data_IF_030669438390
#
_entry.id   IF_030669438390
#
_cell.length_a   1.000
_cell.length_b   1.000
_cell.length_c   1.000
_cell.angle_alpha   90.00
_cell.angle_beta   90.00
_cell.angle_gamma   90.00
#
_symmetry.space_group_name_H-M   'P 1'
#
loop_
_entity.id
_entity.type
_entity.pdbx_description
1 polymer ?
#
# COMPACT_ATOMS: atom_id res chain seq x y z
N UNK A 1 -53.48 55.92 -27.21
CA UNK A 1 -55.01 55.36 -27.34
C UNK A 1 -54.19 54.21 -27.78
N UNK A 2 -54.65 53.24 -27.82
CA UNK A 2 -54.36 51.55 -28.48
C UNK A 2 -53.15 51.60 -27.07
N UNK A 3 -52.88 50.06 -26.55
CA UNK A 3 -53.78 49.12 -26.64
C UNK A 3 -53.77 48.28 -25.48
N UNK A 4 -54.53 47.33 -25.27
CA UNK A 4 -54.07 46.31 -24.20
C UNK A 4 -53.55 44.77 -24.52
N UNK A 5 -52.45 44.28 -23.62
CA UNK A 5 -52.78 42.75 -23.75
C UNK A 5 -52.49 41.92 -22.42
N UNK A 6 -53.57 41.53 -21.67
CA UNK A 6 -52.79 40.33 -20.60
C UNK A 6 -52.97 39.25 -21.26
N UNK A 7 -51.62 38.45 -20.90
CA UNK A 7 -52.01 36.77 -20.18
C UNK A 7 -51.13 36.11 -18.96
N UNK A 8 -52.11 35.23 -18.80
CA UNK A 8 -51.97 34.32 -17.32
C UNK A 8 -51.22 33.33 -17.15
N UNK A 9 -49.99 32.75 -16.56
CA UNK A 9 -49.83 31.42 -15.99
C UNK A 9 -49.20 31.12 -14.85
N UNK A 10 -49.93 31.44 -13.86
CA UNK A 10 -49.41 31.09 -12.86
C UNK A 10 -49.96 29.95 -11.78
N UNK A 11 -51.24 29.38 -12.45
CA UNK A 11 -52.20 28.91 -11.48
C UNK A 11 -51.99 26.79 -11.70
N UNK A 12 -51.13 26.81 -12.76
CA UNK A 12 -50.54 25.50 -12.71
C UNK A 12 -49.21 24.92 -12.18
N UNK A 13 -48.59 25.87 -12.01
CA UNK A 13 -47.17 25.61 -11.31
C UNK A 13 -47.09 25.32 -9.81
N UNK A 14 -48.24 26.27 -9.12
CA UNK A 14 -47.99 25.83 -7.84
C UNK A 14 -49.45 24.18 -7.40
N UNK A 15 -49.90 23.63 -8.21
CA UNK A 15 -51.02 22.89 -8.09
C UNK A 15 -49.73 21.80 -7.92
N UNK A 16 -48.95 21.76 -9.15
CA UNK A 16 -48.10 20.46 -9.28
C UNK A 16 -47.06 20.91 -8.27
N UNK A 17 -46.25 21.88 -7.82
CA UNK A 17 -45.95 21.76 -6.15
C UNK A 17 -46.25 21.07 -5.07
N UNK A 18 -47.93 21.49 -4.92
CA UNK A 18 -48.78 21.17 -3.93
C UNK A 18 -48.74 19.39 -3.72
N UNK A 19 -49.12 18.99 -5.04
CA UNK A 19 -49.01 17.50 -5.48
C UNK A 19 -47.81 17.17 -5.11
N UNK A 20 -46.30 17.59 -5.60
CA UNK A 20 -45.34 16.85 -5.00
C UNK A 20 -45.12 16.90 -3.50
N UNK A 21 -45.80 17.83 -2.85
CA UNK A 21 -45.48 18.02 -1.19
C UNK A 21 -46.00 16.85 -0.65
N UNK A 22 -47.17 16.52 -1.03
CA UNK A 22 -48.10 15.30 -0.57
C UNK A 22 -47.79 14.12 -0.90
N UNK A 23 -47.30 13.79 -2.12
CA UNK A 23 -46.56 12.21 -2.25
C UNK A 23 -45.48 12.77 -1.45
N UNK A 24 -44.32 13.48 -1.01
CA UNK A 24 -43.37 13.25 -0.19
C UNK A 24 -43.69 12.88 1.12
N UNK A 25 -45.08 13.58 1.57
CA UNK A 25 -45.67 13.00 2.92
C UNK A 25 -45.91 11.89 3.02
N UNK A 26 -46.64 11.18 2.26
CA UNK A 26 -47.32 9.89 2.15
C UNK A 26 -46.02 8.62 1.69
N UNK A 27 -45.13 9.09 1.24
CA UNK A 27 -43.53 8.35 1.56
C UNK A 27 -42.81 8.10 2.31
N UNK A 28 -42.58 9.06 3.42
CA UNK A 28 -42.19 8.98 4.56
C UNK A 28 -43.27 8.83 5.58
N UNK A 29 -44.57 8.78 5.62
CA UNK A 29 -45.15 7.97 6.66
C UNK A 29 -45.60 6.51 6.22
N UNK A 30 -44.96 5.78 4.91
CA UNK A 30 -44.93 4.50 4.71
C UNK A 30 -44.00 4.23 5.12
N UNK A 31 -42.63 4.65 5.51
CA UNK A 31 -41.18 4.30 6.04
C UNK A 31 -41.59 3.93 7.56
N UNK A 32 -42.16 4.54 8.48
CA UNK A 32 -42.15 4.55 9.37
C UNK A 32 -42.63 3.47 10.50
N UNK A 33 -43.35 2.52 9.40
CA UNK A 33 -44.36 1.47 9.25
C UNK A 33 -43.76 -0.20 9.61
N UNK A 34 -42.82 -0.16 10.46
CA UNK A 34 -41.74 -1.45 11.06
C UNK A 34 -42.04 -1.07 12.84
N UNK A 35 -42.72 -2.04 13.21
CA UNK A 35 -42.76 -2.17 14.72
C UNK A 35 -41.74 -2.66 15.35
N UNK A 36 -40.97 -2.14 16.26
CA UNK A 36 -39.83 -3.14 17.39
C UNK A 36 -40.83 -3.50 18.17
N UNK A 37 -40.47 -4.36 18.41
CA UNK A 37 -41.48 -5.18 19.35
C UNK A 37 -40.44 -5.08 20.63
N UNK A 38 -41.12 -4.73 22.18
CA UNK A 38 -40.73 -4.42 22.91
C UNK A 38 -40.42 -5.49 23.67
N UNK A 39 -38.83 -5.87 24.14
CA UNK A 39 -38.30 -7.08 24.86
C UNK A 39 -37.48 -7.00 26.24
N UNK A 40 -38.51 -7.60 26.95
CA UNK A 40 -38.39 -7.59 28.39
C UNK A 40 -37.01 -8.26 28.31
N UNK A 41 -36.02 -7.94 29.29
CA UNK A 41 -35.09 -8.79 29.98
C UNK A 41 -34.90 -9.41 30.72
N UNK A 42 -34.63 -11.38 31.14
CA UNK A 42 -35.10 -12.06 32.10
C UNK A 42 -33.79 -11.20 33.33
N UNK A 43 -34.37 -11.96 34.30
CA UNK A 43 -33.80 -11.06 35.14
C UNK A 43 -32.24 -11.94 35.95
N UNK A 44 -31.55 -10.66 36.96
CA UNK A 44 -30.10 -11.41 37.37
C UNK A 44 -30.48 -12.58 38.78
N UNK A 45 -30.33 -13.92 38.35
CA UNK A 45 -30.08 -14.82 39.71
C UNK A 45 -28.52 -14.81 39.98
N UNK A 46 -28.02 -14.63 40.73
CA UNK A 46 -26.73 -14.51 41.76
C UNK A 46 -26.88 -15.86 42.46
N UNK A 47 -25.49 -16.55 42.09
CA UNK A 47 -25.48 -17.99 42.55
C UNK A 47 -23.87 -17.47 43.13
N UNK A 48 -23.66 -18.28 44.44
CA UNK A 48 -22.15 -18.43 45.14
C UNK A 48 -21.99 -19.45 45.20
N UNK A 49 -20.83 -20.34 45.29
CA UNK A 49 -19.86 -21.30 45.61
C UNK A 49 -18.85 -20.93 44.69
N UNK A 50 -17.39 -21.12 44.99
CA UNK A 50 -16.66 -21.77 45.88
C UNK A 50 -15.61 -23.21 45.35
N UNK A 51 -14.89 -23.51 46.78
CA UNK A 51 -13.99 -24.61 46.01
C UNK A 51 -12.43 -24.06 45.13
N UNK A 52 -11.37 -23.79 45.62
CA UNK A 52 -10.51 -24.48 46.33
C UNK A 52 -9.85 -25.96 45.18
N UNK A 53 -8.42 -25.57 45.44
CA UNK A 53 -7.37 -26.41 45.35
C UNK A 53 -6.77 -26.91 44.27
N UNK A 54 -5.54 -27.68 44.05
CA UNK A 54 -4.39 -27.47 44.72
C UNK A 54 -3.09 -27.40 43.80
N UNK A 55 -1.96 -26.83 44.22
CA UNK A 55 -0.59 -27.37 44.27
C UNK A 55 -0.50 -28.97 43.29
N UNK A 56 0.33 -29.45 42.41
CA UNK A 56 1.54 -29.27 42.22
C UNK A 56 2.69 -30.86 42.59
N UNK A 57 3.52 -30.83 42.08
CA UNK A 57 4.55 -31.80 42.21
C UNK A 57 4.17 -33.28 41.45
N UNK A 58 4.91 -33.91 40.34
CA UNK A 58 6.52 -34.30 40.25
C UNK A 58 5.99 -35.90 40.58
N UNK A 59 7.01 -36.69 40.19
CA UNK A 59 7.91 -36.84 38.81
C UNK A 59 8.71 -38.31 39.11
N UNK A 60 9.26 -38.74 38.12
CA UNK A 60 10.33 -39.42 38.15
C UNK A 60 10.11 -39.96 36.08
N UNK A 61 11.92 -39.73 35.26
CA UNK A 61 12.74 -40.80 35.03
C UNK A 61 12.33 -41.81 34.65
N UNK A 62 13.14 -42.72 34.02
CA UNK A 62 14.19 -42.34 32.90
C UNK A 62 14.24 -42.23 31.12
N UNK A 63 14.71 -42.45 30.62
CA UNK A 63 16.01 -42.95 29.80
C UNK A 63 16.58 -42.70 28.86
N UNK A 64 18.17 -42.56 28.37
CA UNK A 64 18.17 -42.32 27.20
C UNK A 64 19.23 -44.26 26.78
N UNK A 65 18.95 -44.11 25.38
CA UNK A 65 19.91 -44.68 24.98
C UNK A 65 20.53 -43.31 23.87
N UNK A 66 22.13 -43.29 22.98
CA UNK A 66 22.72 -42.72 21.92
C UNK A 66 23.30 -43.86 21.35
N UNK A 67 23.38 -43.37 19.59
CA UNK A 67 23.86 -44.09 18.65
C UNK A 67 24.77 -43.30 17.96
N UNK A 68 26.08 -42.92 17.84
CA UNK A 68 26.99 -42.76 17.01
C UNK A 68 27.34 -43.70 16.00
N UNK A 69 27.37 -43.30 15.10
CA UNK A 69 28.46 -44.31 14.06
C UNK A 69 28.86 -42.96 13.34
N UNK A 70 30.70 -43.36 12.74
CA UNK A 70 31.02 -42.33 12.04
C UNK A 70 32.31 -42.95 11.42
N UNK A 71 32.74 -42.63 10.48
CA UNK A 71 33.71 -42.86 9.34
C UNK A 71 33.46 -43.54 7.89
N UNK A 72 33.21 -42.50 6.83
CA UNK A 72 34.37 -42.76 6.10
C UNK A 72 34.82 -41.55 5.39
N UNK A 73 36.28 -41.26 5.07
CA UNK A 73 36.46 -40.49 3.83
C UNK A 73 37.61 -41.41 2.97
N UNK A 74 37.76 -40.59 1.68
CA UNK A 74 38.18 -41.36 0.64
C UNK A 74 39.39 -40.35 -0.11
N UNK A 75 40.18 -40.13 0.50
CA UNK A 75 41.41 -39.31 -0.60
C UNK A 75 41.56 -40.06 -1.77
N UNK A 76 41.81 -39.05 -3.14
CA UNK A 76 42.56 -40.10 -4.09
C UNK A 76 44.03 -39.10 -4.84
N UNK A 77 44.76 -39.17 -5.28
CA UNK A 77 45.80 -38.22 -5.33
C UNK A 77 46.23 -38.19 -6.77
N UNK A 78 46.93 -37.42 -7.63
CA UNK A 78 47.86 -37.49 -8.65
C UNK A 78 46.84 -37.50 -10.22
N UNK A 79 46.92 -36.70 -11.34
CA UNK A 79 48.22 -36.49 -11.65
C UNK A 79 48.88 -34.67 -12.16
N UNK A 80 49.93 -33.60 -12.01
CA UNK A 80 50.48 -32.77 -13.38
C UNK A 80 50.12 -33.30 -14.20
N UNK A 81 50.13 -32.15 -15.56
CA UNK A 81 50.74 -31.96 -16.80
C UNK A 81 51.33 -30.25 -16.74
N UNK A 82 52.68 -30.04 -17.04
CA UNK A 82 52.88 -28.75 -16.61
C UNK A 82 53.23 -28.25 -18.37
N UNK A 83 52.79 -27.09 -18.57
CA UNK A 83 53.17 -26.38 -19.72
C UNK A 83 54.38 -25.36 -19.63
N UNK A 84 55.58 -24.93 -19.24
CA UNK A 84 55.99 -23.68 -18.84
C UNK A 84 56.43 -23.21 -20.53
N UNK A 85 56.30 -21.40 -20.29
CA UNK A 85 57.44 -20.60 -21.15
C UNK A 85 57.62 -19.23 -20.64
N UNK A 86 58.87 -19.56 -20.24
CA UNK A 86 59.93 -18.34 -20.07
C UNK A 86 59.87 -17.41 -20.89
N UNK A 87 59.62 -16.22 -20.53
CA UNK A 87 60.76 -15.39 -21.28
C UNK A 87 61.10 -14.12 -19.99
N UNK A 88 62.50 -14.28 -19.96
CA UNK A 88 63.39 -13.78 -18.96
C UNK A 88 63.35 -12.18 -19.50
N UNK A 89 62.93 -11.02 -19.47
CA UNK A 89 63.96 -9.51 -19.34
C UNK A 89 63.97 -9.31 -18.01
N UNK A 90 65.48 -8.81 -17.85
CA UNK A 90 66.29 -8.61 -16.77
C UNK A 90 66.35 -6.81 -16.78
N UNK A 91 65.86 -6.60 -15.13
CA UNK A 91 66.10 -4.97 -15.19
C UNK A 91 65.97 -5.23 -13.96
N UNK A 92 67.14 -4.76 -12.98
CA UNK A 92 67.20 -4.40 -11.45
C UNK A 92 66.98 -3.31 -11.05
N UNK A 93 66.26 -2.77 -9.58
CA UNK A 93 65.69 -1.64 -9.22
C UNK A 93 66.24 -0.21 -9.43
N UNK A 94 65.50 0.65 -9.65
CA UNK A 94 65.69 2.22 -8.66
C UNK A 94 64.65 2.98 -7.94
N UNK A 95 65.19 3.24 -7.20
CA UNK A 95 64.06 3.63 -5.71
C UNK A 95 63.61 5.00 -5.57
N UNK A 96 62.01 4.90 -5.84
CA UNK A 96 61.80 6.37 -5.65
C UNK A 96 59.70 6.14 -5.30
N UNK A 97 59.98 6.71 -4.04
CA UNK A 97 58.56 6.42 -3.35
C UNK A 97 57.35 7.62 -4.03
N UNK A 98 56.81 6.98 -5.05
CA UNK A 98 55.32 7.79 -5.09
C UNK A 98 54.68 7.30 -4.34
N UNK A 99 53.77 8.31 -3.51
CA UNK A 99 52.62 7.34 -2.78
C UNK A 99 51.46 7.65 -3.74
N UNK A 100 51.07 7.03 -4.70
CA UNK A 100 49.56 6.79 -4.56
C UNK A 100 48.70 6.56 -3.83
N UNK A 101 48.62 7.75 -3.40
CA UNK A 101 47.16 7.29 -2.35
C UNK A 101 45.71 7.09 -3.36
N UNK A 102 45.48 6.05 -3.35
CA UNK A 102 43.87 5.97 -3.93
C UNK A 102 43.03 6.20 -3.82
N UNK A 103 42.51 7.58 -3.49
CA UNK A 103 41.60 8.21 -3.39
C UNK A 103 40.34 7.47 -4.46
N UNK A 104 39.65 6.87 -3.76
CA UNK A 104 38.47 5.72 -3.92
C UNK A 104 37.44 7.69 -3.78
N UNK A 105 37.33 7.39 -5.23
CA UNK A 105 35.83 8.59 -4.95
C UNK A 105 34.71 7.99 -4.85
N UNK A 106 34.41 7.79 -3.41
CA UNK A 106 33.23 7.32 -3.46
C UNK A 106 31.84 8.18 -4.36
N UNK A 107 31.53 7.18 -5.20
CA UNK A 107 30.30 7.32 -6.01
C UNK A 107 29.02 7.76 -5.14
N UNK A 108 28.97 8.81 -5.00
CA UNK A 108 27.40 9.46 -3.90
C UNK A 108 26.26 9.37 -5.22
N UNK A 109 25.44 8.50 -4.86
CA UNK A 109 24.48 8.31 -5.70
C UNK A 109 23.12 9.29 -5.21
N UNK A 110 23.04 9.57 -6.36
CA UNK A 110 21.82 10.72 -6.09
C UNK A 110 20.54 10.05 -6.04
N UNK A 111 19.68 10.88 -4.82
CA UNK A 111 18.69 10.12 -4.11
C UNK A 111 17.27 9.89 -5.49
N UNK A 112 16.54 9.02 -5.29
CA UNK A 112 15.57 8.68 -6.09
C UNK A 112 14.69 9.47 -6.37
N UNK A 113 13.68 9.70 -7.55
CA UNK A 113 12.64 10.61 -7.29
C UNK A 113 11.80 10.29 -8.15
N UNK A 114 11.61 8.77 -8.93
CA UNK A 114 10.81 8.66 -9.64
C UNK A 114 10.84 6.97 -9.19
N UNK A 115 9.68 6.86 -8.17
CA UNK A 115 8.81 5.24 -7.38
C UNK A 115 7.58 5.28 -7.87
N UNK A 116 7.40 4.17 -7.88
CA UNK A 116 5.99 2.67 -8.06
C UNK A 116 6.16 2.20 -7.04
N UNK A 117 5.10 2.65 -5.81
CA UNK A 117 4.85 2.25 -4.72
C UNK A 117 3.91 1.28 -4.58
N UNK A 118 3.74 -0.28 -5.05
CA UNK A 118 2.35 -1.25 -5.24
C UNK A 118 2.06 -1.12 -3.69
N UNK A 119 0.84 -0.71 -3.21
CA UNK A 119 0.50 -1.04 -2.61
C UNK A 119 -0.73 -2.22 -2.02
N UNK A 120 -0.25 -2.96 -1.13
CA UNK A 120 -0.58 -4.24 -0.76
C UNK A 120 -1.84 -3.78 0.30
N UNK A 121 -2.95 -4.48 0.33
CA UNK A 121 -4.30 -4.63 1.48
C UNK A 121 -3.40 -5.36 2.97
N UNK A 122 -3.65 -4.00 4.22
CA UNK A 122 -3.37 -5.06 5.21
C UNK A 122 -1.67 -5.53 5.59
N UNK A 123 -0.75 -4.89 4.49
CA UNK A 123 0.20 -5.01 4.83
C UNK A 123 1.72 -3.85 5.07
N UNK A 124 0.14 -3.06 6.11
CA UNK A 124 1.47 -1.89 6.45
C UNK A 124 1.30 -0.73 5.72
N UNK A 125 0.56 -0.86 4.28
CA UNK A 125 1.09 0.11 2.73
C UNK A 125 0.84 1.46 3.05
N UNK A 126 -0.14 1.56 4.18
CA UNK A 126 -0.48 3.30 5.17
C UNK A 126 0.59 3.58 5.28
N UNK A 127 1.41 3.14 6.56
CA UNK A 127 2.51 3.60 6.70
C UNK A 127 3.38 4.31 5.72
N UNK A 128 3.74 3.37 4.81
CA UNK A 128 5.08 3.39 3.89
C UNK A 128 4.38 4.44 2.77
N UNK A 129 3.08 4.71 2.63
CA UNK A 129 2.70 5.52 1.51
C UNK A 129 2.78 6.98 2.37
N UNK A 130 2.41 6.98 3.96
CA UNK A 130 2.94 8.36 4.39
C UNK A 130 4.13 8.52 4.27
N UNK A 131 5.50 7.99 4.08
CA UNK A 131 6.87 8.03 4.13
C UNK A 131 6.99 8.75 2.65
N UNK A 132 6.36 8.30 1.70
CA UNK A 132 6.44 8.64 0.12
C UNK A 132 5.76 9.94 0.08
N UNK A 133 4.43 9.57 0.39
CA UNK A 133 3.92 11.39 0.04
C UNK A 133 4.84 12.65 1.11
N UNK A 134 5.31 12.28 2.50
CA UNK A 134 6.03 13.64 2.88
C UNK A 134 7.39 13.24 2.07
N UNK A 135 8.06 12.55 1.78
CA UNK A 135 9.65 13.26 0.60
C UNK A 135 8.93 13.49 -0.13
N UNK A 136 7.99 13.32 -1.45
CA UNK A 136 7.31 13.73 -2.43
C UNK A 136 6.61 15.45 -2.43
N UNK A 137 6.60 14.97 -1.73
CA UNK A 137 5.58 16.65 -0.64
C UNK A 137 6.41 18.13 0.31
N UNK A 138 7.26 17.23 0.65
CA UNK A 138 8.63 18.14 1.09
C UNK A 138 9.12 18.57 -0.32
N UNK A 139 9.63 18.22 -1.46
CA UNK A 139 10.07 18.63 -2.59
C UNK A 139 9.58 18.70 -3.78
N UNK A 140 8.29 19.09 -3.80
CA UNK A 140 7.65 19.81 -4.79
C UNK A 140 7.05 18.26 -5.54
N UNK A 141 7.05 17.23 -5.55
CA UNK A 141 7.06 16.34 -6.62
C UNK A 141 5.52 15.94 -6.70
N UNK A 142 5.46 15.25 -8.04
CA UNK A 142 4.36 15.19 -8.23
C UNK A 142 3.75 13.27 -7.62
N UNK A 143 2.18 13.44 -7.97
CA UNK A 143 1.90 11.70 -7.89
C UNK A 143 0.90 11.70 -8.93
N UNK A 144 0.54 9.98 -8.98
CA UNK A 144 -0.29 9.29 -9.54
C UNK A 144 -1.80 9.35 -8.29
N UNK A 145 -2.81 10.31 -8.68
CA UNK A 145 -3.71 10.25 -7.57
C UNK A 145 -5.20 9.88 -8.69
N UNK A 146 -5.94 8.94 -7.95
CA UNK A 146 -7.08 9.09 -8.33
C UNK A 146 -8.55 10.29 -7.97
N UNK A 147 -9.03 10.07 -8.15
CA UNK A 147 -10.82 10.93 -7.33
C UNK A 147 -10.97 10.24 -6.03
N UNK A 148 -11.02 8.81 -5.66
CA UNK A 148 -10.75 8.45 -4.41
C UNK A 148 -9.41 7.95 -3.94
N UNK A 149 -9.43 7.19 -2.78
CA UNK A 149 -8.08 6.78 -2.03
C UNK A 149 -7.66 5.09 -3.19
N UNK A 150 -8.95 4.49 -3.70
CA UNK A 150 -8.17 3.07 -4.59
C UNK A 150 -8.26 4.25 -6.27
N UNK A 151 -7.41 3.64 -7.01
CA UNK A 151 -7.44 4.12 -8.40
C UNK A 151 -7.67 2.67 -9.28
N UNK A 152 -9.14 2.42 -9.33
CA UNK A 152 -9.53 1.40 -10.73
C UNK A 152 -9.40 -0.04 -9.62
N UNK A 153 -9.00 -0.31 -8.96
CA UNK A 153 -9.17 -1.15 -7.83
C UNK A 153 -10.49 -1.59 -7.76
N UNK A 154 -10.96 -2.79 -7.96
CA UNK A 154 -10.21 -4.30 -8.16
C UNK A 154 -9.72 -4.70 -9.55
N UNK A 155 -9.96 -4.13 -10.45
CA UNK A 155 -9.72 -4.20 -12.06
C UNK A 155 -8.07 -3.79 -12.05
N UNK A 156 -7.49 -4.21 -12.97
CA UNK A 156 -5.96 -4.25 -13.25
C UNK A 156 -5.60 -2.91 -13.57
N UNK A 157 -4.54 -1.85 -13.23
CA UNK A 157 -4.81 -0.65 -13.39
C UNK A 157 -4.48 0.40 -14.78
N UNK A 158 -5.04 0.84 -14.96
CA UNK A 158 -5.26 1.61 -16.44
C UNK A 158 -4.54 3.41 -16.28
N UNK A 159 -4.28 3.77 -17.11
CA UNK A 159 -3.69 5.21 -16.85
C UNK A 159 -4.77 6.06 -16.55
N UNK A 160 -6.04 5.92 -17.16
CA UNK A 160 -7.32 6.85 -17.28
C UNK A 160 -8.21 6.66 -16.32
N UNK A 161 -7.99 6.09 -15.30
CA UNK A 161 -8.38 5.52 -13.98
C UNK A 161 -8.08 6.68 -12.98
N UNK A 162 -7.14 7.45 -13.47
CA UNK A 162 -6.65 8.32 -12.71
C UNK A 162 -6.46 10.08 -12.73
N UNK A 163 -6.42 10.91 -12.01
CA UNK A 163 -6.58 12.44 -12.36
C UNK A 163 -5.70 12.59 -13.63
N UNK A 164 -5.93 13.41 -14.79
CA UNK A 164 -5.09 13.93 -15.68
C UNK A 164 -3.74 14.35 -14.88
N UNK A 165 -2.17 14.53 -16.00
CA UNK A 165 -1.58 14.60 -15.49
C UNK A 165 -1.30 15.47 -16.46
N UNK A 166 -0.40 16.92 -15.65
CA UNK A 166 0.13 18.39 -15.88
C UNK A 166 0.85 18.18 -17.47
N UNK A 167 1.03 16.87 -18.43
CA UNK A 167 1.99 16.54 -19.37
C UNK A 167 3.77 16.22 -18.74
N UNK A 168 3.70 16.14 -17.45
CA UNK A 168 5.00 15.59 -16.65
C UNK A 168 4.68 14.08 -16.26
N UNK A 169 5.97 13.74 -16.35
CA UNK A 169 5.69 12.61 -15.74
C UNK A 169 6.02 12.71 -14.05
N UNK A 170 5.03 11.43 -13.78
CA UNK A 170 4.53 11.75 -12.50
C UNK A 170 5.68 10.99 -11.75
N UNK A 171 6.49 11.68 -10.13
CA UNK A 171 7.43 11.10 -9.64
C UNK A 171 6.91 9.94 -8.36
N UNK A 172 5.61 9.63 -8.60
CA UNK A 172 5.49 8.81 -7.63
C UNK A 172 3.88 8.41 -8.09
N UNK A 173 3.76 6.91 -7.67
CA UNK A 173 2.62 5.90 -7.81
C UNK A 173 2.48 5.27 -6.50
N UNK A 174 1.49 5.75 -5.49
CA UNK A 174 1.91 5.50 -3.89
C UNK A 174 0.38 5.15 -3.43
N UNK A 175 -0.34 5.10 -3.81
CA UNK A 175 -2.16 4.83 -3.73
C UNK A 175 -2.67 3.29 -4.01
N UNK A 176 -3.57 2.93 -3.58
CA UNK A 176 -4.15 1.66 -3.69
C UNK A 176 -4.68 1.43 -5.50
N UNK A 177 -4.05 0.60 -5.69
CA UNK A 177 -3.89 -0.06 -7.47
C UNK A 177 -3.34 -1.38 -7.38
N UNK A 178 -4.22 -2.34 -8.69
CA UNK A 178 -3.67 -3.69 -8.65
C UNK A 178 -3.09 -3.54 -9.93
N UNK A 179 -1.50 -4.66 -9.81
CA UNK A 179 -0.49 -4.34 -10.49
C UNK A 179 -0.78 -4.42 -11.99
N UNK A 180 -0.31 -3.69 -12.71
CA UNK A 180 -0.28 -4.20 -14.22
C UNK A 180 1.15 -3.19 -15.03
N UNK A 181 1.47 -4.41 -15.64
CA UNK A 181 2.91 -3.92 -16.42
C UNK A 181 2.64 -3.09 -17.28
N UNK A 182 1.70 -3.64 -18.30
CA UNK A 182 1.57 -2.33 -19.11
C UNK A 182 1.46 -0.87 -19.30
N UNK A 183 0.45 -0.53 -18.29
CA UNK A 183 -0.13 0.39 -17.87
C UNK A 183 1.24 1.33 -16.75
N UNK A 184 1.58 0.56 -15.81
CA UNK A 184 2.75 0.63 -15.21
C UNK A 184 4.46 1.31 -15.77
N UNK A 185 4.59 0.25 -16.21
CA UNK A 185 5.89 0.70 -17.31
C UNK A 185 6.25 1.37 -18.10
N UNK A 186 4.46 2.07 -18.82
CA UNK A 186 4.45 3.45 -19.33
C UNK A 186 4.52 4.82 -18.24
N UNK A 187 4.44 5.06 -17.39
CA UNK A 187 4.22 5.80 -16.31
C UNK A 187 5.68 6.14 -15.64
N UNK A 188 6.40 4.46 -15.34
CA UNK A 188 7.31 4.43 -14.30
C UNK A 188 8.09 3.36 -15.33
N UNK A 189 8.89 3.94 -16.41
CA UNK A 189 10.11 3.07 -16.93
C UNK A 189 11.22 2.47 -16.47
N UNK A 190 11.40 1.00 -16.64
CA UNK A 190 11.89 0.36 -15.40
C UNK A 190 13.63 0.46 -15.49
N UNK A 191 14.15 0.92 -16.75
CA UNK A 191 15.33 2.00 -16.56
C UNK A 191 15.83 3.24 -15.58
N UNK A 192 14.42 4.46 -15.82
CA UNK A 192 14.30 5.71 -14.87
C UNK A 192 13.38 5.10 -13.79
N UNK A 193 13.21 4.52 -13.02
CA UNK A 193 12.21 4.27 -11.95
C UNK A 193 12.63 2.76 -10.72
N UNK A 194 12.32 3.11 -9.18
CA UNK A 194 12.83 2.37 -8.37
C UNK A 194 11.32 1.61 -8.33
N UNK A 195 10.88 0.16 -8.07
CA UNK A 195 9.54 -0.62 -7.68
C UNK A 195 9.94 -0.66 -7.01
N UNK A 196 8.79 -0.74 -5.79
CA UNK A 196 8.38 -1.24 -4.47
C UNK A 196 7.45 -1.37 -4.49
N UNK A 197 7.25 -2.86 -3.47
CA UNK A 197 5.70 -3.21 -2.82
C UNK A 197 6.26 -3.88 -1.27
N UNK A 198 5.14 -4.08 -0.39
CA UNK A 198 5.33 -4.75 0.90
C UNK A 198 4.26 -5.96 0.71
N UNK A 199 4.88 -7.24 1.18
CA UNK A 199 3.96 -8.02 2.29
C UNK A 199 4.09 -8.38 3.45
N UNK A 200 3.43 -9.19 3.74
CA UNK A 200 3.33 -9.39 5.14
C UNK A 200 2.88 -11.25 5.29
N UNK A 201 3.09 -11.55 6.73
CA UNK A 201 2.95 -12.85 7.11
C UNK A 201 1.46 -12.93 6.55
N UNK A 202 0.73 -13.60 5.48
CA UNK A 202 -0.25 -14.55 5.41
C UNK A 202 -1.09 -14.55 6.30
N UNK A 203 -0.96 -15.43 7.36
CA UNK A 203 -1.90 -15.48 8.45
C UNK A 203 -2.36 -14.16 9.28
N UNK A 204 -1.06 -13.18 9.92
CA UNK A 204 -1.64 -12.19 10.26
C UNK A 204 -2.26 -11.23 9.52
N UNK A 205 -2.07 -11.63 8.07
CA UNK A 205 -2.71 -9.99 6.86
C UNK A 205 -4.13 -10.99 6.94
N UNK A 206 -3.99 -11.71 6.74
CA UNK A 206 -5.51 -12.75 5.82
C UNK A 206 -6.15 -12.39 7.30
N UNK A 207 -5.69 -13.00 8.55
CA UNK A 207 -7.32 -12.65 9.45
C UNK A 207 -7.63 -10.78 9.83
N UNK A 208 -6.23 -9.99 9.25
CA UNK A 208 -6.70 -8.60 9.73
C UNK A 208 -7.54 -8.15 8.13
N UNK A 209 -7.48 -9.06 6.82
CA UNK A 209 -8.22 -8.43 6.04
C UNK A 209 -9.61 -8.76 5.94
N UNK A 210 -9.61 -10.35 6.62
CA UNK A 210 -11.26 -10.80 6.77
C UNK A 210 -12.14 -10.04 8.19
N UNK A 211 -11.86 -9.87 9.00
CA UNK A 211 -12.22 -8.80 9.50
C UNK A 211 -12.61 -7.08 9.01
N UNK A 212 -11.43 -6.64 8.89
CA UNK A 212 -11.91 -5.70 7.89
C UNK A 212 -12.39 -5.12 7.14
N UNK A 213 -12.61 -6.28 6.12
CA UNK A 213 -13.37 -6.03 4.62
C UNK A 213 -14.54 -6.58 4.84
N UNK A 214 -15.00 -7.63 6.55
CA UNK A 214 -16.33 -8.00 6.71
C UNK A 214 -16.51 -9.20 5.98
N UNK A 215 -15.61 -10.07 5.89
CA UNK A 215 -15.45 -11.18 4.85
C UNK A 215 -16.50 -12.47 5.20
N UNK A 216 -16.12 -12.27 6.46
CA UNK A 216 -17.57 -13.68 7.15
C UNK A 216 -19.17 -13.20 6.89
N UNK A 217 -19.12 -11.79 7.18
CA UNK A 217 -20.57 -11.30 7.18
C UNK A 217 -21.13 -11.29 5.61
N UNK A 218 -19.67 -10.96 4.48
CA UNK A 218 -20.55 -10.53 2.96
C UNK A 218 -20.76 -12.63 2.58
N UNK A 219 -19.88 -13.80 3.25
CA UNK A 219 -20.40 -14.92 2.77
C UNK A 219 -21.11 -15.90 4.02
N UNK A 220 -21.92 -15.17 4.50
CA UNK A 220 -23.11 -15.56 5.48
C UNK A 220 -22.21 -16.38 6.58
N UNK A 221 -21.07 -16.21 7.09
CA UNK A 221 -20.51 -16.84 8.01
C UNK A 221 -20.71 -15.88 9.03
N UNK A 222 -21.85 -15.25 9.42
CA UNK A 222 -21.64 -14.07 11.00
C UNK A 222 -20.78 -13.07 10.74
N UNK A 223 -21.36 -12.69 12.42
CA UNK A 223 -20.74 -11.11 12.43
C UNK A 223 -19.82 -11.08 12.95
N UNK A 224 -19.43 -11.93 14.25
CA UNK A 224 -18.50 -12.28 14.99
C UNK A 224 -16.54 -12.77 14.23
N UNK A 225 -15.93 -12.13 14.34
CA UNK A 225 -14.94 -11.70 13.01
C UNK A 225 -13.90 -13.48 13.47
N UNK A 226 -13.75 -14.06 14.64
CA UNK A 226 -12.94 -15.00 14.69
C UNK A 226 -13.63 -16.43 14.54
N UNK A 227 -15.09 -16.42 15.25
CA UNK A 227 -16.07 -17.69 14.70
C UNK A 227 -16.21 -17.88 12.84
N UNK A 228 -16.45 -16.66 12.64
CA UNK A 228 -16.62 -16.21 11.15
C UNK A 228 -15.74 -16.92 10.54
N UNK A 229 -14.52 -16.72 10.82
CA UNK A 229 -13.23 -17.00 9.97
C UNK A 229 -13.02 -18.55 10.46
N UNK A 230 -13.19 -19.03 11.02
CA UNK A 230 -13.27 -20.46 11.61
C UNK A 230 -14.23 -20.87 11.01
N UNK A 231 -15.31 -20.75 10.72
CA UNK A 231 -16.10 -21.38 10.44
C UNK A 231 -16.20 -21.15 8.46
N UNK A 232 -15.56 -19.76 8.09
CA UNK A 232 -15.23 -19.53 6.38
C UNK A 232 -14.16 -20.79 6.59
N UNK A 233 -13.16 -20.85 7.34
CA UNK A 233 -11.74 -21.94 6.87
C UNK A 233 -12.60 -23.25 6.99
N UNK A 234 -13.33 -23.80 7.80
CA UNK A 234 -14.06 -25.17 8.18
C UNK A 234 -14.92 -25.58 6.37
N UNK A 235 -15.80 -24.59 6.28
CA UNK A 235 -16.63 -24.62 5.29
C UNK A 235 -16.09 -24.37 3.29
N UNK A 236 -15.35 -23.58 3.92
CA UNK A 236 -15.04 -22.97 1.97
C UNK A 236 -15.77 -22.14 1.64
N UNK A 237 -15.57 -21.69 0.37
CA UNK A 237 -16.20 -20.63 -0.46
C UNK A 237 -16.62 -21.75 -1.77
N UNK A 238 -17.69 -21.41 -2.60
CA UNK A 238 -17.68 -21.58 -3.99
C UNK A 238 -16.33 -20.95 -4.89
N UNK A 239 -15.73 -21.44 -5.70
CA UNK A 239 -14.59 -20.52 -6.10
C UNK A 239 -15.27 -19.55 -7.41
N UNK A 240 -16.70 -19.61 -7.45
CA UNK A 240 -17.18 -18.56 -8.16
C UNK A 240 -17.41 -17.27 -7.47
N UNK A 241 -18.07 -17.74 -6.31
CA UNK A 241 -17.97 -16.73 -5.15
C UNK A 241 -16.93 -16.08 -4.54
N UNK A 242 -15.57 -16.06 -4.87
CA UNK A 242 -14.26 -15.35 -4.80
C UNK A 242 -14.68 -14.01 -5.36
N UNK A 243 -15.74 -13.99 -6.05
CA UNK A 243 -15.80 -12.27 -7.17
C UNK A 243 -16.46 -11.69 -5.80
N UNK A 244 -17.32 -11.63 -4.50
CA UNK A 244 -18.37 -11.11 -3.78
C UNK A 244 -16.61 -10.44 -2.82
N UNK A 245 -15.88 -11.39 -2.84
CA UNK A 245 -14.67 -10.24 -1.80
C UNK A 245 -13.20 -10.69 -2.51
N UNK A 246 -12.70 -9.97 -3.92
CA UNK A 246 -11.16 -10.78 -4.13
C UNK A 246 -10.38 -10.23 -3.39
N UNK A 247 -10.49 -10.01 -2.26
CA UNK A 247 -9.02 -10.13 -1.01
C UNK A 247 -9.55 -11.74 0.10
N UNK A 248 -11.06 -12.15 -0.27
CA UNK A 248 -10.82 -13.50 0.20
C UNK A 248 -10.41 -14.87 0.35
N UNK A 249 -9.04 -15.10 -0.68
CA UNK A 249 -8.30 -16.05 -0.86
C UNK A 249 -7.17 -14.99 -1.50
N UNK A 250 -5.85 -15.33 -1.46
CA UNK A 250 -4.81 -14.69 -1.78
C UNK A 250 -4.29 -13.57 -1.82
N UNK A 251 -5.21 -12.56 -0.74
CA UNK A 251 -5.38 -11.01 -0.86
C UNK A 251 -4.16 -10.11 -1.36
N UNK A 252 -2.71 -10.60 -1.18
CA UNK A 252 -1.59 -9.69 -1.61
C UNK A 252 -1.40 -10.27 -2.53
N UNK A 253 -1.50 -11.83 -3.63
CA UNK A 253 -1.14 -11.66 -4.90
C UNK A 253 -2.08 -11.33 -5.69
N UNK A 254 -3.15 -11.21 -5.13
CA UNK A 254 -4.65 -10.43 -5.84
C UNK A 254 -4.21 -8.99 -6.10
N UNK A 255 -3.49 -7.99 -5.19
CA UNK A 255 -3.04 -7.02 -5.08
C UNK A 255 -2.00 -6.64 -6.22
N UNK A 256 -0.93 -7.69 -6.25
CA UNK A 256 0.04 -8.06 -7.39
C UNK A 256 0.11 -8.08 -8.26
N UNK A 257 -1.29 -8.83 -8.66
CA UNK A 257 -1.84 -8.33 -10.39
C UNK A 257 -2.28 -10.13 -10.66
N UNK A 258 -1.90 -11.03 -9.68
CA UNK A 258 -2.60 -12.49 -9.89
C UNK A 258 -3.91 -12.31 -10.44
N UNK A 259 -3.86 -13.42 -11.58
CA UNK A 259 -5.73 -13.61 -11.69
C UNK A 259 -6.08 -15.05 -10.85
N UNK A 260 -7.11 -14.87 -9.94
CA UNK A 260 -7.76 -15.99 -9.40
C UNK A 260 -8.15 -17.08 -9.66
N UNK A 261 -8.20 -17.43 -10.91
CA UNK A 261 -8.58 -18.48 -12.12
C UNK A 261 -6.73 -19.05 -11.86
N UNK A 262 -5.52 -18.76 -11.26
CA UNK A 262 -4.09 -19.65 -10.88
C UNK A 262 -4.35 -19.56 -9.56
N UNK A 263 -4.94 -19.65 -9.11
CA UNK A 263 -4.94 -19.73 -7.47
C UNK A 263 -4.49 -21.11 -6.93
N UNK A 264 -4.96 -22.66 -8.21
CA UNK A 264 -4.43 -23.95 -8.09
C UNK A 264 -3.71 -24.26 -9.02
N UNK A 265 -3.11 -23.41 -9.65
CA UNK A 265 -2.01 -23.61 -10.67
C UNK A 265 -0.29 -23.99 -9.80
N UNK A 266 0.27 -24.92 -9.52
CA UNK A 266 1.25 -24.19 -8.36
C UNK A 266 2.59 -23.73 -9.54
N UNK A 267 2.27 -24.10 -10.59
CA UNK A 267 3.33 -23.79 -11.59
C UNK A 267 3.55 -22.64 -11.95
N UNK A 268 2.20 -21.61 -12.30
CA UNK A 268 1.54 -20.41 -12.76
C UNK A 268 1.85 -19.44 -11.44
N UNK A 269 1.80 -20.24 -10.13
CA UNK A 269 2.20 -19.67 -9.04
C UNK A 269 4.03 -19.40 -8.69
N UNK A 270 4.20 -20.07 -8.83
CA UNK A 270 5.86 -20.19 -8.87
C UNK A 270 6.60 -19.07 -10.16
N UNK A 271 5.96 -19.43 -11.79
CA UNK A 271 6.53 -18.55 -12.87
C UNK A 271 6.07 -16.99 -12.27
N UNK A 272 5.17 -16.37 -11.63
CA UNK A 272 4.70 -15.46 -11.29
C UNK A 272 5.45 -14.49 -9.96
N UNK A 273 5.91 -15.41 -9.23
CA UNK A 273 7.31 -15.11 -8.26
C UNK A 273 8.07 -14.91 -8.78
N UNK A 274 8.38 -15.39 -9.68
CA UNK A 274 9.67 -15.43 -10.30
C UNK A 274 9.88 -14.08 -11.21
N UNK A 275 8.76 -13.80 -11.97
CA UNK A 275 8.03 -12.54 -12.45
C UNK A 275 7.90 -11.28 -11.63
N UNK A 276 7.52 -11.64 -9.90
CA UNK A 276 7.37 -10.15 -9.37
C UNK A 276 8.98 -10.46 -8.80
N UNK A 277 10.15 -11.35 -8.95
CA UNK A 277 10.82 -10.74 -8.70
C UNK A 277 12.16 -10.16 -9.58
N UNK A 278 11.92 -9.98 -10.62
CA UNK A 278 12.35 -9.18 -11.90
C UNK A 278 11.49 -8.11 -12.29
N UNK A 279 10.44 -7.64 -12.17
CA UNK A 279 9.75 -6.64 -12.19
C UNK A 279 10.17 -5.49 -10.85
N UNK A 280 10.03 -5.93 -9.56
CA UNK A 280 10.18 -5.09 -8.40
C UNK A 280 11.29 -5.00 -7.69
N UNK A 281 12.35 -3.93 -7.76
CA UNK A 281 13.64 -3.67 -7.53
C UNK A 281 13.72 -3.73 -5.85
N UNK A 282 12.68 -4.07 -5.13
CA UNK A 282 12.43 -4.02 -3.67
C UNK A 282 11.20 -5.00 -3.55
N UNK A 283 10.82 -5.72 -2.78
CA UNK A 283 9.76 -6.23 -1.84
C UNK A 283 10.26 -6.02 -0.37
N UNK A 284 9.56 -5.41 0.19
CA UNK A 284 9.60 -5.08 1.73
C UNK A 284 8.83 -6.18 2.61
N UNK A 285 9.22 -6.63 4.12
CA UNK A 285 8.39 -7.39 4.71
C UNK A 285 8.03 -6.71 6.03
N UNK A 286 7.01 -6.53 6.09
CA UNK A 286 5.71 -5.99 7.17
C UNK A 286 5.85 -6.30 8.43
N UNK A 287 6.45 -8.11 8.61
CA UNK A 287 7.07 -8.26 9.92
C UNK A 287 8.49 -7.21 10.61
N UNK A 288 9.33 -7.23 9.17
CA UNK A 288 11.02 -6.69 9.45
C UNK A 288 10.47 -5.57 9.21
N UNK A 289 9.37 -4.23 9.78
CA UNK A 289 9.36 -3.04 8.86
C UNK A 289 10.60 -2.27 8.81
N UNK A 290 11.27 -2.69 10.26
CA UNK A 290 12.73 -1.09 10.38
C UNK A 290 13.33 -1.74 9.67
N UNK A 291 13.96 -3.01 8.86
CA UNK A 291 15.08 -3.92 8.34
C UNK A 291 14.14 -3.68 6.60
N UNK A 292 13.40 -3.31 6.67
CA UNK A 292 12.96 -3.02 4.82
C UNK A 292 12.63 -1.56 4.78
N UNK A 293 12.56 -0.81 5.87
CA UNK A 293 12.82 0.68 5.54
C UNK A 293 14.47 1.36 5.35
N UNK A 294 15.05 0.90 6.16
CA UNK A 294 16.44 0.58 6.03
C UNK A 294 17.31 0.30 4.36
N UNK A 295 16.71 -1.11 4.49
CA UNK A 295 17.29 -1.45 3.13
C UNK A 295 16.32 -0.30 1.49
N UNK A 296 15.32 0.05 1.71
CA UNK A 296 14.67 1.03 0.91
C UNK A 296 15.70 2.43 1.12
N UNK A 297 16.13 2.94 2.03
CA UNK A 297 16.92 4.24 2.28
C UNK A 297 18.03 3.73 1.01
N UNK A 298 18.97 2.73 1.47
CA UNK A 298 20.03 2.20 0.52
C UNK A 298 19.78 2.11 -0.67
N UNK A 299 18.24 1.70 -1.28
CA UNK A 299 18.02 1.70 -2.30
C UNK A 299 17.80 2.44 -3.48
N UNK A 300 17.04 3.55 -2.61
CA UNK A 300 16.64 5.11 -3.09
C UNK A 300 17.51 5.98 -3.11
N UNK A 301 18.96 6.07 -2.42
CA UNK A 301 19.83 6.98 -2.15
C UNK A 301 19.50 8.11 -1.06
N UNK A 302 18.33 7.93 0.45
CA UNK A 302 17.17 8.46 0.45
C UNK A 302 17.92 8.57 2.40
N UNK A 303 17.68 9.80 3.23
CA UNK A 303 18.34 9.55 4.53
C UNK A 303 17.67 9.16 5.48
N UNK A 304 18.18 8.60 6.60
CA UNK A 304 17.38 8.11 7.46
C UNK A 304 15.77 9.28 8.57
N UNK A 305 16.06 10.50 7.92
CA UNK A 305 15.28 11.28 8.27
C UNK A 305 13.92 11.16 7.13
N UNK A 306 14.10 11.05 5.79
CA UNK A 306 13.25 10.42 5.38
C UNK A 306 12.53 9.51 5.45
N UNK A 307 12.60 8.28 5.79
CA UNK A 307 12.21 6.97 5.49
C UNK A 307 12.22 6.83 7.58
N UNK A 308 11.88 7.97 8.40
CA UNK A 308 11.71 7.82 9.65
C UNK A 308 9.92 8.22 9.66
N UNK A 309 9.10 7.10 10.23
CA UNK A 309 7.55 6.53 10.33
C UNK A 309 7.00 6.87 11.75
N UNK A 310 5.71 6.90 11.83
CA UNK A 310 4.50 6.74 12.80
C UNK A 310 3.76 5.56 12.16
N UNK A 311 3.53 4.97 12.94
CA UNK A 311 2.60 3.65 12.78
C UNK A 311 1.36 4.18 12.50
N UNK A 312 0.65 4.09 10.94
CA UNK A 312 -0.77 4.22 10.54
C UNK A 312 -1.80 3.39 10.08
N UNK A 313 -3.12 3.76 11.14
CA UNK A 313 -3.94 2.21 10.58
C UNK A 313 -3.65 1.07 11.20
N UNK A 314 -2.49 0.78 12.41
CA UNK A 314 -2.90 -0.34 13.58
C UNK A 314 -4.60 0.03 14.38
N UNK A 315 -4.64 -1.67 14.20
CA UNK A 315 -5.94 -1.83 14.68
C UNK A 315 -6.08 -1.60 16.56
N UNK A 316 -7.21 -1.20 16.73
CA UNK A 316 -7.42 -1.20 18.30
C UNK A 316 -7.19 -2.50 18.74
N UNK A 317 -7.02 -2.73 20.21
CA UNK A 317 -6.78 -3.72 20.38
C UNK A 317 -7.76 -5.13 20.43
N UNK A 318 -9.08 -4.57 20.90
CA UNK A 318 -10.65 -5.25 20.66
C UNK A 318 -10.79 -5.42 19.20
N UNK A 319 -10.35 -5.13 17.97
CA UNK A 319 -10.61 -5.64 16.74
C UNK A 319 -8.90 -6.11 16.65
N UNK A 320 -8.56 -6.64 16.97
CA UNK A 320 -7.54 -8.17 17.05
C UNK A 320 -8.01 -9.37 17.18
N UNK A 321 -8.13 -10.57 16.22
CA UNK A 321 -8.51 -11.31 17.16
C UNK A 321 -7.19 -11.87 18.31
N UNK A 322 -8.08 -13.08 19.30
CA UNK A 322 -7.22 -13.84 20.32
C UNK A 322 -6.00 -14.39 19.77
N UNK A 323 -5.40 -15.01 20.03
CA UNK A 323 -3.99 -15.63 19.31
C UNK A 323 -4.81 -16.85 18.92
N UNK A 324 -4.59 -16.92 17.82
CA UNK A 324 -5.25 -18.46 16.82
C UNK A 324 -4.68 -19.44 17.21
N UNK A 325 -6.00 -20.26 17.66
CA UNK A 325 -5.15 -22.05 17.11
C UNK A 325 -4.25 -22.40 16.06
N UNK A 326 -3.12 -23.18 16.41
CA UNK A 326 -2.10 -23.74 15.33
C UNK A 326 -2.89 -24.47 14.23
N UNK A 327 -4.02 -24.82 14.55
CA UNK A 327 -5.24 -25.37 13.33
C UNK A 327 -5.44 -24.51 12.50
N UNK A 328 -6.33 -23.45 13.26
CA UNK A 328 -6.59 -22.13 11.99
C UNK A 328 -5.27 -21.39 11.89
N UNK A 329 -4.37 -21.05 12.26
CA UNK A 329 -3.17 -20.68 11.46
C UNK A 329 -2.81 -21.26 10.22
N UNK A 330 -2.58 -22.73 10.27
CA UNK A 330 -2.40 -23.62 9.43
C UNK A 330 -3.28 -23.78 8.06
N UNK A 331 -5.04 -23.60 8.61
CA UNK A 331 -5.54 -23.35 7.57
C UNK A 331 -5.77 -22.33 6.62
N UNK A 332 -5.54 -21.02 7.16
CA UNK A 332 -5.36 -19.92 6.74
C UNK A 332 -4.18 -19.97 5.65
N UNK A 333 -2.87 -20.91 5.96
CA UNK A 333 -2.04 -21.00 4.87
C UNK A 333 -2.43 -21.84 3.80
N UNK A 334 -3.29 -22.92 3.95
CA UNK A 334 -3.89 -23.69 2.91
C UNK A 334 -4.40 -23.00 2.14
N UNK A 335 -5.45 -22.09 2.22
CA UNK A 335 -6.41 -21.75 1.40
C UNK A 335 -5.70 -20.27 0.97
N UNK A 336 -4.54 -20.05 1.72
CA UNK A 336 -3.82 -18.70 1.14
C UNK A 336 -2.31 -19.29 0.83
N UNK A 337 -2.24 -19.93 -0.01
CA UNK A 337 -1.14 -20.74 -0.32
C UNK A 337 0.01 -20.35 -1.52
N UNK A 338 -0.44 -19.48 -2.51
CA UNK A 338 -0.24 -18.41 -3.08
C UNK A 338 0.89 -17.29 -2.49
N UNK A 339 -0.43 -16.38 -1.66
CA UNK A 339 0.62 -15.31 -0.77
C UNK A 339 1.22 -16.34 0.39
N UNK A 340 1.58 -17.20 0.43
CA UNK A 340 2.51 -17.98 1.73
C UNK A 340 3.83 -18.63 0.54
N UNK A 341 3.35 -18.53 -0.41
CA UNK A 341 4.91 -19.27 -1.17
C UNK A 341 5.76 -17.90 -1.82
N UNK A 342 4.93 -17.05 -1.81
CA UNK A 342 5.09 -15.48 -2.27
C UNK A 342 5.87 -14.86 -0.81
N UNK A 343 5.50 -14.61 0.17
CA UNK A 343 5.92 -14.51 1.29
C UNK A 343 7.42 -14.91 2.03
N UNK A 344 7.09 -16.44 1.71
CA UNK A 344 8.15 -17.46 2.12
C UNK A 344 9.62 -16.95 1.45
N UNK A 345 8.99 -16.96 -0.31
CA UNK A 345 10.23 -16.05 -1.54
C UNK A 345 11.03 -14.74 -0.60
N UNK A 346 10.34 -13.49 -0.71
CA UNK A 346 10.87 -12.52 -0.54
C UNK A 346 10.95 -11.92 0.57
N UNK A 347 10.74 -13.26 2.02
CA UNK A 347 11.69 -13.22 3.04
C UNK A 347 13.06 -13.59 3.17
N UNK A 348 12.92 -14.62 2.21
CA UNK A 348 14.52 -14.91 1.76
C UNK A 348 15.22 -13.75 1.01
N UNK A 349 14.67 -13.34 0.16
CA UNK A 349 15.50 -12.54 -0.74
C UNK A 349 15.44 -10.71 0.24
N UNK A 350 15.15 -10.69 0.96
CA UNK A 350 15.31 -9.70 1.81
C UNK A 350 16.45 -9.76 2.76
N UNK A 351 16.55 -11.39 3.62
CA UNK A 351 17.55 -11.70 4.57
C UNK A 351 18.68 -11.46 3.58
N UNK A 352 18.74 -12.03 2.30
CA UNK A 352 20.11 -11.97 1.60
C UNK A 352 20.38 -10.92 0.96
N UNK A 353 19.55 -9.77 1.01
CA UNK A 353 20.50 -8.59 0.96
C UNK A 353 20.78 -8.00 1.57
N UNK A 354 19.89 -8.19 3.04
CA UNK A 354 20.31 -7.52 4.21
C UNK A 354 21.83 -7.82 4.56
N UNK A 355 22.04 -9.35 4.58
CA UNK A 355 23.64 -10.13 4.16
C UNK A 355 24.73 -9.36 3.48
N UNK A 356 24.07 -8.59 2.50
CA UNK A 356 25.23 -8.33 1.20
C UNK A 356 25.56 -6.81 1.63
N UNK A 357 24.44 -6.36 1.94
CA UNK A 357 24.65 -4.53 2.80
C UNK A 357 25.40 -4.57 3.83
N UNK A 358 26.34 -5.97 4.61
CA UNK A 358 27.28 -6.00 5.34
C UNK A 358 26.73 -5.42 6.98
N UNK A 359 28.02 -5.02 7.73
CA UNK A 359 28.11 -4.34 9.11
C UNK A 359 27.28 -2.97 8.67
N UNK A 360 27.98 -1.96 7.97
CA UNK A 360 26.93 -1.04 8.02
C UNK A 360 25.47 -0.62 7.63
N UNK A 361 24.58 -1.42 7.52
CA UNK A 361 23.64 -1.71 7.41
C UNK A 361 22.51 -1.97 9.02
N UNK A 362 23.50 -2.21 9.83
CA UNK A 362 23.22 -2.64 11.44
C UNK A 362 23.36 -1.56 11.92
N UNK A 363 24.48 -0.73 11.83
CA UNK A 363 24.71 0.43 12.31
C UNK A 363 23.70 1.53 11.94
N UNK A 364 23.23 1.50 10.43
CA UNK A 364 21.86 2.64 9.77
C UNK A 364 20.97 1.98 10.72
N UNK A 365 20.53 0.74 10.82
CA UNK A 365 19.22 0.16 11.54
C UNK A 365 18.98 0.36 13.00
N UNK A 366 20.94 0.68 13.57
CA UNK A 366 20.46 0.81 15.04
C UNK A 366 20.53 2.29 15.07
N UNK A 367 20.95 3.22 14.45
CA UNK A 367 20.70 5.10 14.06
C UNK A 367 19.39 5.00 14.04
N UNK A 368 18.59 4.39 12.87
CA UNK A 368 17.02 4.62 12.39
C UNK A 368 16.32 3.97 13.45
N UNK A 369 16.74 3.46 14.73
CA UNK A 369 15.83 2.61 15.70
C UNK A 369 15.80 3.76 17.11
N UNK A 370 17.00 4.22 17.09
CA UNK A 370 17.18 5.46 18.52
C UNK A 370 16.66 6.48 17.37
N UNK A 371 16.97 7.14 16.29
CA UNK A 371 15.74 8.08 16.05
C UNK A 371 14.36 8.25 15.75
N UNK A 372 14.06 6.57 15.81
CA UNK A 372 12.28 6.82 15.81
C UNK A 372 12.06 6.51 17.13
N UNK A 373 12.72 6.09 18.45
CA UNK A 373 12.44 6.40 19.56
C UNK A 373 12.55 7.78 20.16
N UNK A 374 13.82 8.55 19.53
CA UNK A 374 13.73 10.03 19.86
C UNK A 374 12.23 10.76 19.00
N UNK A 375 12.02 10.32 18.24
CA UNK A 375 10.48 11.03 17.24
C UNK A 375 9.38 10.60 18.01
N UNK A 376 9.25 9.30 19.02
CA UNK A 376 8.32 9.18 19.72
C UNK A 376 8.08 10.17 20.67
N UNK A 377 9.88 9.82 21.48
CA UNK A 377 9.36 10.67 22.74
C UNK A 377 9.35 12.30 22.46
N UNK A 378 9.64 13.08 21.54
CA UNK A 378 9.74 14.24 21.81
C UNK A 378 8.17 14.66 20.54
N UNK A 379 7.63 14.02 19.58
CA UNK A 379 6.42 14.36 18.88
C UNK A 379 5.26 14.24 20.17
N UNK A 380 5.17 12.77 20.46
CA UNK A 380 3.91 11.98 21.15
C UNK A 380 3.69 11.94 22.52
N UNK A 381 2.55 12.52 22.87
CA UNK A 381 2.28 11.43 24.58
C UNK A 381 2.03 10.26 24.38
N UNK A 382 2.05 9.34 25.49
CA UNK A 382 1.98 7.88 25.72
C UNK A 382 0.25 7.85 25.44
N UNK A 383 -0.79 8.69 25.25
CA UNK A 383 -2.15 8.06 25.52
C UNK A 383 -2.26 8.11 24.13
N UNK A 384 -2.65 7.10 23.35
CA UNK A 384 -3.52 6.52 21.74
C UNK A 384 -4.54 7.39 21.62
N UNK A 385 -4.23 8.29 20.44
CA UNK A 385 -5.58 8.93 20.15
C UNK A 385 -6.51 7.63 19.42
N UNK A 386 -7.68 7.71 19.19
CA UNK A 386 -8.68 7.02 18.25
C UNK A 386 -9.22 7.49 16.86
N UNK A 387 -8.20 7.59 15.64
CA UNK A 387 -8.19 7.82 14.63
C UNK A 387 -9.24 7.61 13.40
N UNK A 388 -10.33 7.99 13.48
CA UNK A 388 -11.15 7.92 12.37
C UNK A 388 -11.03 7.69 10.66
N UNK A 389 -10.73 6.57 9.79
CA UNK A 389 -10.48 5.92 9.02
C UNK A 389 -11.05 5.99 7.90
N UNK A 390 -12.23 5.68 7.92
CA UNK A 390 -13.16 6.04 6.94
C UNK A 390 -15.01 5.37 7.44
N UNK A 391 -16.04 6.50 7.23
CA UNK A 391 -17.26 5.89 8.38
C UNK A 391 -17.15 5.88 9.43
N UNK A 392 -17.68 4.69 9.74
CA UNK A 392 -17.35 4.06 11.46
C UNK A 392 -16.49 3.25 12.36
N UNK A 393 -14.96 3.15 10.82
CA UNK A 393 -13.63 2.62 11.55
C UNK A 393 -12.69 3.16 11.91
N UNK A 394 -12.57 2.87 12.94
CA UNK A 394 -11.16 3.74 13.78
C UNK A 394 -9.82 3.05 14.04
N UNK A 395 -8.82 3.56 14.19
CA UNK A 395 -7.48 3.15 14.18
C UNK A 395 -6.61 3.46 15.94
N UNK A 396 -5.95 3.13 15.96
CA UNK A 396 -5.12 3.68 16.95
C UNK A 396 -4.40 4.84 16.15
N UNK A 397 -4.38 5.81 16.88
CA UNK A 397 -3.30 7.00 15.86
C UNK A 397 -2.33 7.25 17.17
N UNK A 398 -1.94 8.67 17.08
CA UNK A 398 -0.62 9.07 18.04
C UNK A 398 -1.47 10.13 18.17
N UNK A 399 -1.13 11.02 19.52
CA UNK A 399 -1.46 12.17 20.15
C UNK A 399 -0.43 13.10 19.82
N UNK A 400 -0.18 14.27 19.50
CA UNK A 400 0.84 14.98 19.44
C UNK A 400 0.91 15.79 20.92
N UNK A 401 2.14 16.13 21.30
CA UNK A 401 2.25 16.97 22.60
C UNK A 401 1.86 18.08 22.39
N UNK A 402 1.46 19.39 23.51
CA UNK A 402 0.45 20.11 22.89
C UNK A 402 1.67 21.57 23.36
N UNK A 403 3.07 21.17 23.71
CA UNK A 403 4.16 22.29 23.79
C UNK A 403 4.92 21.99 22.73
N UNK A 404 4.99 21.62 21.54
CA UNK A 404 5.11 21.23 20.96
C UNK A 404 5.61 22.71 20.11
N UNK A 405 6.82 23.23 19.78
CA UNK A 405 7.90 24.70 18.74
C UNK A 405 6.96 24.03 17.02
N UNK A 406 6.88 25.04 16.58
CA UNK A 406 5.98 25.13 15.58
C UNK A 406 6.56 24.29 14.22
N UNK A 407 8.14 24.43 14.07
CA UNK A 407 8.46 23.34 12.84
C UNK A 407 8.58 21.56 13.47
N UNK A 408 8.56 21.46 14.94
CA UNK A 408 8.35 20.07 15.38
C UNK A 408 6.80 19.77 15.09
N UNK A 409 6.09 20.59 15.56
CA UNK A 409 4.60 20.24 15.72
C UNK A 409 4.12 19.72 13.91
N UNK A 410 4.36 20.69 12.57
CA UNK A 410 4.20 20.62 11.49
C UNK A 410 5.18 19.37 11.06
N UNK A 411 6.20 18.96 11.58
CA UNK A 411 7.32 17.67 11.51
C UNK A 411 5.96 16.73 11.70
N UNK A 412 6.17 16.68 12.72
CA UNK A 412 5.45 15.90 13.72
C UNK A 412 3.90 15.42 13.40
N UNK A 413 3.21 16.56 12.92
CA UNK A 413 1.65 16.44 12.07
C UNK A 413 1.91 15.84 10.94
N UNK A 414 2.56 16.27 10.15
CA UNK A 414 3.11 15.44 8.38
C UNK A 414 3.25 13.69 9.18
N UNK A 415 3.52 13.43 9.73
CA UNK A 415 4.39 11.95 10.29
C UNK A 415 2.78 11.25 10.43
N UNK A 416 1.82 12.12 11.27
CA UNK A 416 0.13 11.54 11.94
C UNK A 416 -0.81 11.75 10.91
N UNK A 417 -0.68 12.36 9.86
CA UNK A 417 -1.25 12.66 9.12
C UNK A 417 -2.22 11.61 8.28
N UNK A 418 -3.46 10.99 8.48
CA UNK A 418 -3.91 9.50 7.86
C UNK A 418 -3.93 9.94 6.51
N UNK A 419 -3.53 8.55 5.49
CA UNK A 419 -3.65 8.18 4.28
C UNK A 419 -4.63 9.08 3.29
N UNK A 420 -6.36 8.68 3.99
CA UNK A 420 -7.31 9.30 3.14
C UNK A 420 -6.77 11.14 3.06
N UNK A 421 -6.69 11.87 4.26
CA UNK A 421 -6.19 13.53 5.20
C UNK A 421 -5.25 13.74 4.03
N UNK A 422 -3.83 13.07 3.74
CA UNK A 422 -2.85 13.00 3.16
C UNK A 422 -3.81 13.15 1.05
N UNK A 423 -4.03 12.34 0.81
CA UNK A 423 -4.45 12.24 -0.39
C UNK A 423 -5.43 13.49 -0.83
N UNK A 424 -6.56 13.35 0.07
CA UNK A 424 -7.14 15.06 -0.25
C UNK A 424 -6.26 16.33 -0.40
N UNK A 425 -5.14 15.86 0.23
CA UNK A 425 -4.56 17.47 0.47
C UNK A 425 -3.96 17.59 -0.59
N UNK A 426 -3.12 16.67 -0.89
CA UNK A 426 -2.25 16.50 -2.67
C UNK A 426 -3.27 16.88 -3.70
N UNK A 427 -4.30 15.92 -3.59
CA UNK A 427 -5.29 16.61 -4.85
C UNK A 427 -5.49 18.21 -4.54
N UNK A 428 -5.75 18.73 -3.69
CA UNK A 428 -6.06 20.46 -3.35
C UNK A 428 -4.80 21.19 -4.28
N UNK A 429 -3.51 20.75 -3.72
CA UNK A 429 -2.45 20.91 -3.80
C UNK A 429 -2.35 21.23 -5.16
N UNK A 430 -2.53 19.56 -6.31
CA UNK A 430 -2.36 19.99 -7.66
C UNK A 430 -3.59 20.65 -8.19
N UNK A 431 -4.24 20.32 -7.74
CA UNK A 431 -6.12 21.40 -8.18
C UNK A 431 -5.11 23.26 -8.04
N UNK A 432 -4.97 23.21 -7.05
CA UNK A 432 -4.00 24.52 -6.88
C UNK A 432 -2.90 24.79 -7.77
N UNK A 433 -2.06 24.06 -7.94
CA UNK A 433 -1.05 24.16 -9.39
C UNK A 433 -1.52 24.10 -10.68
N UNK A 434 -2.75 23.48 -11.02
CA UNK A 434 -3.12 23.51 -12.33
C UNK A 434 -3.74 24.92 -12.31
N UNK A 435 -4.72 25.29 -11.33
CA UNK A 435 -5.03 27.14 -11.55
C UNK A 435 -4.59 27.58 -11.82
N UNK A 436 -3.16 27.68 -11.03
CA UNK A 436 -2.07 28.46 -11.36
C UNK A 436 -1.52 28.83 -12.69
N UNK A 437 -1.09 27.60 -13.26
CA UNK A 437 -0.97 27.13 -14.56
C UNK A 437 -1.97 28.07 -15.97
N UNK A 438 -3.21 27.86 -15.84
CA UNK A 438 -4.43 28.24 -16.24
C UNK A 438 -4.43 29.57 -16.74
N UNK A 439 -3.88 30.53 -15.09
CA UNK A 439 -4.01 31.86 -15.16
C UNK A 439 -2.76 32.85 -15.32
N UNK A 440 -1.89 31.81 -16.01
CA UNK A 440 -0.47 32.28 -16.30
C UNK A 440 -0.38 31.76 -17.88
N UNK A 441 -0.77 31.11 -18.27
CA UNK A 441 -0.81 30.89 -19.72
C UNK A 441 -1.28 32.15 -20.67
N UNK A 442 -0.98 32.83 -21.69
CA UNK A 442 -1.14 33.94 -22.49
C UNK A 442 -2.21 33.29 -23.27
N UNK A 443 -3.21 34.24 -22.67
CA UNK A 443 -4.26 34.11 -24.41
C UNK A 443 -3.76 35.13 -25.10
N UNK A 444 -3.26 34.14 -26.40
CA UNK A 444 -2.52 34.36 -27.49
C UNK A 444 -3.86 34.52 -28.50
N UNK A 445 -4.68 33.95 -28.51
CA UNK A 445 -6.39 34.16 -29.42
C UNK A 445 -6.52 35.56 -28.79
N UNK A 446 -6.91 36.11 -28.14
CA UNK A 446 -7.06 37.39 -27.84
C UNK A 446 -6.58 38.64 -28.00
N UNK A 447 -5.82 38.42 -28.94
CA UNK A 447 -4.91 39.29 -29.67
C UNK A 447 -5.02 39.75 -31.12
N UNK A 448 -5.57 38.37 -31.59
CA UNK A 448 -6.01 38.43 -33.45
C UNK A 448 -6.96 38.94 -33.65
N UNK A 449 -6.85 39.95 -33.84
CA UNK A 449 -7.94 41.28 -34.44
C UNK A 449 -8.18 40.62 -36.11
N UNK A 450 -8.77 39.78 -36.22
CA UNK A 450 -8.86 39.12 -37.48
C UNK A 450 -10.04 40.00 -38.17
N UNK A 451 -10.25 41.30 -38.64
CA UNK A 451 -11.09 41.86 -39.50
C UNK A 451 -11.38 41.28 -40.64
N UNK A 452 -12.58 40.37 -40.18
CA UNK A 452 -13.25 39.76 -41.88
C UNK A 452 -13.20 40.61 -42.90
N UNK A 453 -13.32 41.98 -43.06
CA UNK A 453 -13.40 43.01 -43.81
C UNK A 453 -12.18 43.05 -44.68
N UNK A 454 -11.23 42.64 -44.30
CA UNK A 454 -10.11 42.33 -45.05
C UNK A 454 -9.94 41.07 -46.24
N UNK A 455 -11.12 40.00 -46.26
CA UNK A 455 -11.42 39.13 -46.91
C UNK A 455 -12.56 39.16 -48.08
N UNK A 456 -12.44 39.27 -48.98
CA UNK A 456 -13.38 39.19 -49.93
C UNK A 456 -13.57 37.38 -50.54
N UNK A 457 -15.53 37.44 -50.17
CA UNK A 457 -15.56 35.86 -50.17
C UNK A 457 -15.33 35.26 -52.09
N UNK A 458 -14.55 33.86 -51.30
CA UNK A 458 -14.54 33.35 -52.31
C UNK A 458 -15.85 33.11 -53.60
N UNK A 459 -15.62 33.47 -54.52
CA UNK A 459 -16.88 33.32 -55.74
C UNK A 459 -17.32 31.84 -55.61
N UNK A 460 -18.35 31.37 -55.41
CA UNK A 460 -18.66 30.02 -55.56
C UNK A 460 -19.43 29.98 -56.86
N UNK A 461 -18.49 29.20 -57.77
CA UNK A 461 -19.30 28.79 -59.24
C UNK A 461 -19.46 27.13 -59.34
N UNK A 462 -20.67 26.94 -59.11
CA UNK A 462 -21.20 25.94 -59.35
C UNK A 462 -21.11 25.22 -60.46
N UNK A 463 -20.69 23.58 -60.46
CA UNK A 463 -20.15 23.07 -61.48
C UNK A 463 -21.26 22.65 -62.42
N UNK A 464 -21.48 22.91 -63.50
CA UNK A 464 -22.48 22.44 -64.64
C UNK A 464 -22.73 21.24 -64.85
N UNK A 465 -23.47 20.42 -64.49
CA UNK A 465 -23.73 18.97 -65.46
C UNK A 465 -23.73 19.14 -67.04
N UNK A 466 -22.45 18.32 -67.64
CA UNK A 466 -23.32 18.18 -68.74
C UNK A 466 -24.39 17.28 -69.25
N UNK A 467 -24.67 17.39 -69.80
CA UNK A 467 -26.17 16.27 -70.03
C UNK A 467 -25.80 15.69 -71.04
#
# INVERSE_FOLDING_TARGET
MAESNNFTCSGKLWKFLLFLSVVCIFLLLKFDGQKRKSFRGPEIKNVLYSSEGTEETRGKTSTKPSTKTTITAKETTTTQVAATTEITTLITPSTTPISSEKVTEETKCSPEQYILFLKTHKAGSSTMSNIFFRYGDSRDLSFVLGSDTLIGWPTRFRIGQALAFDGTRPNFLCSHTRFNKKAMNHLFPKDASKYVTIVRNPVKQFESAFNYMEIGRKFGFGTNPTEALKAFLKNGISFNDIRKSTLARNPQMFDLGLDFKFYQDAKAIKEYIEFLEKEFDLVLISDYFDESVVLMKRLLCWELDDVLYAKSNERLDKDKAPELSDDTKENIKRWNKADVLMYEHFNQTLWRRIEREGKDFYDDLTNFRRMKQELKTKCFSDKPSRQLIYGNKYAKGFTLKSDLPSDLQQKCGRMTRTENNYLAYLRNKRAAKLVGIYRAAPNEDDKEKVSWDAASDYKYVPVKKTR
#
